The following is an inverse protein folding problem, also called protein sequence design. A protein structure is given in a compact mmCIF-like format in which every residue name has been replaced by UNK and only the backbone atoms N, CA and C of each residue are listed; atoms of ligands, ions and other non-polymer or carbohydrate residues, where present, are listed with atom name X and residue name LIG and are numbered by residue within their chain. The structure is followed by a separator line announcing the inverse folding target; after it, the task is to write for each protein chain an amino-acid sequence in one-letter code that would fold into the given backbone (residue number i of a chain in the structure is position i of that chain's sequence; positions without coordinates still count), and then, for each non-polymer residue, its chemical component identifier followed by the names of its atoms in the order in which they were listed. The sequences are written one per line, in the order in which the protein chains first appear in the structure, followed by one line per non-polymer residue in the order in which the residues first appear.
data_IF_479771281315
#
_entry.id   IF_479771281315
#
_cell.length_a   1.000
_cell.length_b   1.000
_cell.length_c   1.000
_cell.angle_alpha   90.00
_cell.angle_beta   90.00
_cell.angle_gamma   90.00
#
_symmetry.space_group_name_H-M   'P 1'
#
loop_
_entity.id
_entity.type
_entity.pdbx_description
1 polymer ?
#
# COMPACT_ATOMS: atom_id res chain seq x y z
N UNK A 1 13.01 26.24 60.80
CA UNK A 1 12.63 25.81 59.22
C UNK A 1 12.84 26.47 58.12
N UNK A 2 13.83 25.91 58.03
CA UNK A 2 14.18 26.55 56.06
C UNK A 2 12.95 26.02 55.01
N UNK A 3 12.52 26.74 54.57
CA UNK A 3 11.45 26.40 53.52
C UNK A 3 12.04 26.67 52.07
N UNK A 4 12.58 25.21 51.32
CA UNK A 4 12.98 25.38 50.09
C UNK A 4 12.42 25.55 49.52
N UNK A 5 12.26 26.83 49.10
CA UNK A 5 11.86 27.49 47.79
C UNK A 5 11.62 26.72 46.95
N UNK A 6 11.37 25.31 45.97
CA UNK A 6 11.19 24.96 44.76
C UNK A 6 11.04 26.19 43.69
N UNK A 7 12.36 26.58 43.32
CA UNK A 7 12.03 27.49 42.06
C UNK A 7 11.69 26.42 40.89
N UNK A 8 10.24 27.07 40.67
CA UNK A 8 10.15 26.48 39.25
C UNK A 8 10.16 27.00 38.06
N UNK A 9 11.49 26.28 37.04
CA UNK A 9 12.21 26.93 36.39
C UNK A 9 11.29 27.21 35.55
N UNK A 10 10.56 28.47 35.21
CA UNK A 10 9.53 28.88 33.88
C UNK A 10 10.43 28.67 32.69
N UNK A 11 10.66 27.30 32.26
CA UNK A 11 10.97 26.93 31.02
C UNK A 11 9.90 27.74 30.03
N UNK A 12 10.67 28.62 29.79
CA UNK A 12 9.92 29.74 28.42
C UNK A 12 10.04 28.71 27.11
N UNK A 13 9.11 28.00 26.55
CA UNK A 13 9.28 27.07 25.18
C UNK A 13 8.60 27.71 24.52
N UNK A 14 8.87 27.44 23.05
CA UNK A 14 8.31 27.33 21.60
C UNK A 14 7.89 25.70 21.30
N UNK A 15 6.88 25.80 20.97
CA UNK A 15 6.20 24.52 19.94
C UNK A 15 5.97 24.87 18.76
N UNK A 16 6.75 24.18 17.82
CA UNK A 16 7.08 24.12 16.09
C UNK A 16 6.66 23.12 15.56
N UNK A 17 5.70 23.16 15.26
CA UNK A 17 5.78 22.07 13.83
C UNK A 17 5.78 21.95 12.30
N UNK A 18 7.23 21.50 12.01
CA UNK A 18 7.61 21.48 10.89
C UNK A 18 6.52 20.15 9.99
N UNK A 19 6.51 20.51 8.53
CA UNK A 19 6.32 19.50 7.87
C UNK A 19 6.80 19.79 6.70
N UNK A 20 6.93 18.82 5.93
CA UNK A 20 7.56 18.20 4.57
C UNK A 20 6.77 17.61 3.68
N UNK A 21 7.16 17.49 2.18
CA UNK A 21 6.39 16.76 1.35
C UNK A 21 7.84 16.40 0.46
N UNK A 22 8.03 14.99 0.18
CA UNK A 22 9.04 14.38 -0.70
C UNK A 22 7.80 13.71 -1.51
N UNK A 23 8.98 14.14 -3.23
CA UNK A 23 8.34 12.68 -3.99
C UNK A 23 9.25 12.53 -4.48
N UNK A 24 8.93 10.81 -4.98
CA UNK A 24 10.10 10.21 -6.11
C UNK A 24 8.92 9.71 -7.05
N UNK A 25 9.64 9.19 -8.15
CA UNK A 25 9.38 8.77 -9.51
C UNK A 25 9.38 7.05 -9.22
N UNK A 26 7.76 6.66 -9.71
CA UNK A 26 7.59 5.16 -9.17
C UNK A 26 8.94 4.24 -9.94
N UNK A 27 9.07 3.08 -9.28
CA UNK A 27 10.59 2.34 -9.62
C UNK A 27 9.95 0.71 -9.65
N UNK A 28 8.70 0.44 -8.95
CA UNK A 28 8.27 -0.56 -8.64
C UNK A 28 7.20 -0.76 -9.09
N UNK A 29 6.43 -1.97 -10.11
CA UNK A 29 5.34 -2.37 -10.07
C UNK A 29 4.78 -3.09 -8.91
N UNK A 30 3.66 -3.02 -8.29
CA UNK A 30 3.33 -4.40 -7.04
C UNK A 30 1.53 -4.82 -7.68
N UNK A 31 1.76 -6.28 -8.26
CA UNK A 31 0.79 -6.73 -9.11
C UNK A 31 -0.15 -7.95 -7.76
N UNK A 32 -1.42 -6.95 -7.68
CA UNK A 32 -2.25 -8.27 -7.12
C UNK A 32 -3.15 -9.06 -7.61
N UNK A 33 -2.97 -10.54 -7.32
CA UNK A 33 -3.72 -11.39 -8.20
C UNK A 33 -5.16 -11.88 -7.21
N UNK A 34 -6.44 -11.77 -7.35
CA UNK A 34 -7.34 -12.66 -6.89
C UNK A 34 -7.75 -13.91 -7.72
N UNK A 35 -7.32 -14.99 -7.16
CA UNK A 35 -8.01 -15.97 -8.04
C UNK A 35 -9.33 -16.60 -7.01
N UNK A 36 -10.32 -17.37 -7.73
CA UNK A 36 -11.61 -17.94 -6.89
C UNK A 36 -12.17 -19.16 -7.73
N UNK A 37 -12.25 -20.13 -7.01
CA UNK A 37 -12.57 -21.37 -7.56
C UNK A 37 -13.99 -21.77 -6.52
N UNK A 38 -14.97 -22.08 -7.47
CA UNK A 38 -16.35 -22.32 -6.78
C UNK A 38 -16.15 -24.08 -6.84
N UNK A 39 -16.53 -24.86 -5.99
CA UNK A 39 -17.06 -26.09 -6.25
C UNK A 39 -18.31 -26.40 -5.32
N UNK A 40 -18.99 -27.60 -5.73
CA UNK A 40 -20.18 -28.28 -4.73
C UNK A 40 -19.85 -28.90 -3.87
N UNK A 41 -18.16 -29.28 -3.56
CA UNK A 41 -17.33 -30.11 -3.00
C UNK A 41 -15.92 -29.27 -2.26
N UNK A 42 -15.92 -29.30 -1.25
CA UNK A 42 -15.13 -28.66 -0.27
C UNK A 42 -13.50 -28.70 -1.12
N UNK A 43 -13.13 -30.28 -1.26
CA UNK A 43 -11.78 -30.68 -2.00
C UNK A 43 -11.53 -30.26 -3.51
N UNK A 44 -13.05 -30.17 -4.48
CA UNK A 44 -12.53 -29.75 -5.54
C UNK A 44 -12.05 -28.23 -5.91
N UNK A 45 -12.70 -27.20 -5.10
CA UNK A 45 -12.83 -25.88 -4.97
C UNK A 45 -11.49 -25.79 -4.45
N UNK A 46 -10.73 -26.59 -3.79
CA UNK A 46 -9.15 -26.12 -3.43
C UNK A 46 -8.31 -26.41 -4.05
N UNK A 47 -8.81 -27.87 -4.82
CA UNK A 47 -7.80 -28.24 -5.75
C UNK A 47 -8.11 -27.71 -7.37
N UNK A 48 -8.93 -27.31 -7.54
CA UNK A 48 -9.19 -26.22 -8.48
C UNK A 48 -8.65 -25.07 -8.53
N UNK A 49 -8.50 -24.50 -6.95
CA UNK A 49 -7.41 -23.09 -6.94
C UNK A 49 -6.29 -23.11 -6.93
N UNK A 50 -5.49 -23.95 -6.76
CA UNK A 50 -4.36 -24.85 -6.74
C UNK A 50 -3.82 -25.26 -8.55
N UNK A 51 -4.73 -25.28 -9.09
CA UNK A 51 -4.66 -25.35 -10.66
C UNK A 51 -4.46 -24.12 -10.99
N UNK A 52 -5.22 -23.75 -10.80
CA UNK A 52 -5.37 -22.18 -11.40
C UNK A 52 -3.94 -21.10 -10.84
N UNK A 53 -3.83 -21.37 -9.89
CA UNK A 53 -2.48 -20.80 -9.18
C UNK A 53 -1.41 -21.84 -9.65
N UNK A 54 -1.28 -22.65 -10.02
CA UNK A 54 -0.09 -23.42 -10.83
C UNK A 54 0.07 -22.68 -12.55
N UNK A 55 -1.24 -22.44 -12.97
CA UNK A 55 -1.35 -21.82 -14.41
C UNK A 55 -0.45 -20.61 -14.25
N UNK A 56 -0.97 -19.53 -13.31
CA UNK A 56 -0.72 -18.19 -13.29
C UNK A 56 1.23 -18.81 -13.26
N UNK A 57 2.06 -19.60 -12.05
CA UNK A 57 3.32 -19.61 -11.98
C UNK A 57 3.97 -19.83 -13.21
N UNK A 58 2.98 -20.66 -14.13
CA UNK A 58 3.67 -21.74 -15.13
C UNK A 58 3.19 -20.67 -16.48
N UNK A 59 2.93 -19.34 -16.10
CA UNK A 59 2.45 -18.36 -17.33
C UNK A 59 3.81 -17.03 -16.81
N UNK A 60 4.32 -16.81 -15.64
CA UNK A 60 5.43 -16.46 -14.69
C UNK A 60 6.69 -16.65 -15.83
N UNK A 61 7.13 -18.04 -15.36
CA UNK A 61 8.03 -19.15 -15.92
C UNK A 61 8.08 -18.85 -17.62
N UNK A 62 7.29 -18.50 -17.93
CA UNK A 62 7.45 -18.33 -19.83
C UNK A 62 8.18 -17.03 -20.14
N UNK A 63 7.59 -16.16 -19.00
CA UNK A 63 8.19 -14.29 -19.12
C UNK A 63 9.78 -14.61 -18.45
N UNK A 64 10.24 -15.61 -17.94
CA UNK A 64 11.16 -15.97 -16.88
C UNK A 64 11.44 -14.74 -15.88
N UNK A 65 10.43 -14.68 -15.18
CA UNK A 65 10.01 -14.22 -13.89
C UNK A 65 10.13 -15.33 -12.66
N UNK A 66 10.72 -14.77 -11.96
CA UNK A 66 11.19 -16.12 -10.93
C UNK A 66 9.81 -16.01 -9.89
N UNK A 67 9.31 -17.49 -10.04
CA UNK A 67 8.16 -17.58 -9.40
C UNK A 67 7.65 -17.73 -7.63
N UNK A 68 9.13 -17.62 -7.32
CA UNK A 68 9.08 -17.41 -5.66
C UNK A 68 8.86 -16.12 -5.49
N UNK A 69 8.94 -14.84 -6.12
CA UNK A 69 8.51 -13.56 -5.95
C UNK A 69 6.91 -13.62 -5.75
N UNK A 70 6.12 -14.40 -5.94
CA UNK A 70 4.38 -14.69 -5.96
C UNK A 70 4.18 -15.03 -4.69
N UNK A 71 3.73 -14.11 -3.86
CA UNK A 71 3.34 -14.51 -2.35
C UNK A 71 2.18 -14.57 -2.29
N UNK A 72 1.35 -15.49 -1.86
CA UNK A 72 -0.12 -15.33 -0.93
C UNK A 72 0.03 -14.65 -0.11
N UNK A 73 -0.96 -13.69 0.18
CA UNK A 73 -1.39 -12.50 0.75
C UNK A 73 -2.39 -12.90 1.91
N UNK A 74 -3.12 -13.80 1.10
CA UNK A 74 -4.47 -14.70 1.56
C UNK A 74 -5.18 -15.61 1.04
N UNK A 75 -5.28 -16.57 2.12
CA UNK A 75 -6.56 -18.01 1.51
C UNK A 75 -7.20 -18.42 2.27
N UNK A 76 -8.73 -18.29 1.51
CA UNK A 76 -10.00 -18.75 2.26
C UNK A 76 -10.74 -19.31 1.66
N UNK A 77 -11.53 -20.21 2.73
CA UNK A 77 -12.56 -21.46 1.87
C UNK A 77 -13.78 -20.75 2.54
N UNK A 78 -14.90 -20.54 2.18
CA UNK A 78 -16.08 -19.93 2.67
C UNK A 78 -17.24 -20.54 1.87
N UNK A 79 -18.53 -20.79 2.82
CA UNK A 79 -19.16 -21.67 2.21
C UNK A 79 -20.35 -20.49 1.30
N UNK A 80 -20.61 -20.73 0.10
CA UNK A 80 -21.92 -20.17 -1.06
C UNK A 80 -22.92 -20.55 -1.06
N UNK A 81 -23.86 -19.67 -0.78
CA UNK A 81 -25.27 -19.21 -0.55
C UNK A 81 -25.85 -18.36 -1.81
N UNK A 82 -26.79 -19.02 -2.26
CA UNK A 82 -27.74 -18.20 -3.35
C UNK A 82 -28.77 -17.83 -2.58
N UNK A 83 -29.36 -16.49 -2.86
CA UNK A 83 -30.97 -16.32 -2.79
C UNK A 83 -31.60 -16.27 -3.85
N UNK A 84 -32.89 -17.18 -3.17
CA UNK A 84 -34.09 -17.26 -4.46
C UNK A 84 -35.24 -16.99 -3.67
N UNK A 85 -35.93 -16.68 -4.45
CA UNK A 85 -37.76 -16.61 -4.16
C UNK A 85 -38.42 -18.12 -4.42
N UNK A 86 -39.16 -18.80 -3.59
CA UNK A 86 -39.67 -19.67 -3.83
C UNK A 86 -40.76 -19.53 -4.98
N UNK A 87 -42.08 -20.50 -5.02
CA UNK A 87 -42.80 -20.04 -5.86
C UNK A 87 -44.33 -19.59 -5.26
N UNK A 88 -44.03 -19.05 -3.25
CA UNK A 88 -45.15 -18.65 -3.44
C UNK A 88 -44.64 -17.38 -2.87
N UNK A 89 -43.43 -16.65 -3.85
CA UNK A 89 -42.62 -15.02 -2.98
C UNK A 89 -41.96 -15.08 -1.57
N UNK A 90 -41.67 -15.92 -1.40
CA UNK A 90 -40.57 -16.00 -0.20
C UNK A 90 -39.19 -16.32 -0.51
N UNK A 91 -38.41 -15.53 0.46
CA UNK A 91 -37.25 -15.57 -0.04
C UNK A 91 -36.51 -16.59 0.80
N UNK A 92 -34.99 -17.50 -0.12
CA UNK A 92 -34.88 -18.30 0.59
C UNK A 92 -33.03 -18.36 0.46
N UNK A 93 -32.37 -18.87 1.14
CA UNK A 93 -31.11 -19.18 0.67
C UNK A 93 -31.22 -20.71 0.89
N UNK A 94 -29.68 -21.31 -0.69
CA UNK A 94 -30.08 -22.67 -1.10
C UNK A 94 -27.82 -22.58 -0.74
N UNK A 95 -27.41 -23.62 -0.55
CA UNK A 95 -26.26 -23.75 -0.33
C UNK A 95 -25.11 -24.24 -2.09
N UNK A 96 -24.57 -23.53 -2.12
CA UNK A 96 -24.22 -23.81 -3.65
C UNK A 96 -22.98 -24.24 -3.90
N UNK A 97 -22.12 -24.42 -2.95
CA UNK A 97 -21.07 -24.87 -2.89
C UNK A 97 -19.81 -24.11 -1.97
N UNK A 98 -18.79 -24.62 -2.09
CA UNK A 98 -17.54 -23.80 -1.23
C UNK A 98 -16.64 -23.12 -2.48
N UNK A 99 -16.33 -21.93 -1.72
CA UNK A 99 -15.50 -20.61 -2.22
C UNK A 99 -14.33 -21.04 -2.23
N UNK A 100 -13.25 -21.59 -2.59
CA UNK A 100 -12.04 -21.20 -2.36
C UNK A 100 -11.42 -19.80 -3.47
N UNK A 101 -10.26 -18.85 -2.27
CA UNK A 101 -10.46 -17.34 -3.09
C UNK A 101 -8.92 -17.82 -2.02
N UNK A 102 -7.57 -17.07 -3.37
CA UNK A 102 -6.49 -16.73 -2.86
C UNK A 102 -6.08 -15.62 -3.30
N UNK A 103 -5.53 -14.48 -2.42
CA UNK A 103 -4.97 -13.39 -2.99
C UNK A 103 -3.16 -13.76 -3.25
N UNK A 104 -2.58 -13.65 -4.00
CA UNK A 104 -1.80 -13.52 -4.42
C UNK A 104 -1.10 -12.16 -4.61
N UNK A 105 0.45 -11.46 -4.57
CA UNK A 105 1.25 -10.64 -4.98
C UNK A 105 2.19 -10.73 -5.45
N UNK A 106 2.68 -9.88 -6.36
CA UNK A 106 3.70 -9.90 -6.70
C UNK A 106 4.49 -8.34 -7.18
N UNK A 107 6.16 -8.14 -6.66
CA UNK A 107 6.49 -7.35 -6.87
C UNK A 107 7.31 -7.24 -8.12
N UNK A 108 7.45 -6.67 -9.33
CA UNK A 108 8.77 -6.51 -9.85
C UNK A 108 9.11 -4.97 -10.18
N UNK A 109 10.57 -4.89 -10.58
CA UNK A 109 10.39 -3.45 -10.97
C UNK A 109 10.03 -2.64 -12.38
N UNK A 110 9.87 -1.80 -12.28
CA UNK A 110 9.00 -0.95 -12.79
C UNK A 110 9.23 -1.12 -14.69
N UNK A 111 8.99 -2.20 -15.28
CA UNK A 111 9.18 -2.22 -16.74
C UNK A 111 8.16 -2.45 -17.44
N UNK A 112 7.60 -1.52 -18.39
CA UNK A 112 6.31 -1.50 -19.11
C UNK A 112 5.74 -2.59 -19.98
N UNK A 113 7.03 -2.71 -20.61
CA UNK A 113 7.28 -3.99 -21.59
C UNK A 113 6.58 -5.53 -21.03
N UNK A 114 7.52 -5.71 -19.88
CA UNK A 114 7.21 -6.62 -18.82
C UNK A 114 6.29 -6.97 -18.06
N UNK A 115 5.68 -6.05 -17.87
CA UNK A 115 4.63 -5.67 -17.46
C UNK A 115 3.04 -6.05 -18.36
N UNK A 116 3.37 -5.88 -19.53
CA UNK A 116 2.13 -5.62 -20.68
C UNK A 116 2.56 -7.13 -20.98
N UNK A 117 3.45 -8.12 -20.77
CA UNK A 117 3.37 -9.63 -21.21
C UNK A 117 2.66 -10.03 -20.54
N UNK A 118 3.39 -9.74 -19.10
CA UNK A 118 2.49 -10.45 -18.07
C UNK A 118 1.00 -10.42 -17.73
N UNK A 119 0.69 -9.19 -17.95
CA UNK A 119 -1.30 -8.85 -17.52
C UNK A 119 -1.76 -9.00 -18.79
N UNK A 120 -0.82 -9.90 -20.36
CA UNK A 120 -1.11 -10.71 -21.03
C UNK A 120 -1.14 -11.97 -20.90
N UNK A 121 -0.44 -12.55 -20.59
CA UNK A 121 0.04 -14.00 -20.12
C UNK A 121 -0.96 -14.70 -18.85
N UNK A 122 -1.22 -13.76 -17.43
CA UNK A 122 -2.03 -13.87 -16.78
C UNK A 122 -3.49 -13.67 -17.30
N UNK A 123 -3.96 -13.18 -17.87
CA UNK A 123 -5.15 -12.72 -18.36
C UNK A 123 -5.86 -13.76 -19.36
N UNK A 124 -4.54 -14.62 -20.22
CA UNK A 124 -5.32 -15.49 -21.20
C UNK A 124 -5.44 -16.87 -20.23
N UNK A 125 -4.89 -16.75 -19.17
CA UNK A 125 -5.10 -18.44 -18.14
C UNK A 125 -6.38 -18.48 -18.02
N UNK A 126 -6.78 -19.78 -17.49
CA UNK A 126 -8.34 -20.32 -17.07
C UNK A 126 -8.57 -19.85 -16.18
N UNK A 127 -7.49 -19.12 -15.04
CA UNK A 127 -7.77 -19.11 -14.08
C UNK A 127 -8.49 -17.86 -13.84
N UNK A 128 -8.81 -17.22 -14.74
CA UNK A 128 -9.38 -15.61 -14.93
C UNK A 128 -9.00 -14.48 -13.88
N UNK A 129 -7.92 -14.35 -13.27
CA UNK A 129 -7.68 -13.42 -11.82
C UNK A 129 -8.35 -11.97 -12.21
N UNK A 130 -8.71 -11.64 -10.84
CA UNK A 130 -8.72 -10.18 -10.60
C UNK A 130 -7.39 -9.49 -10.79
N UNK A 131 -7.14 -8.48 -11.31
CA UNK A 131 -5.73 -7.87 -11.80
C UNK A 131 -5.78 -6.49 -11.02
N UNK A 132 -4.51 -6.15 -10.41
CA UNK A 132 -4.72 -4.97 -9.29
C UNK A 132 -3.31 -4.46 -9.76
N UNK A 133 -2.74 -3.57 -10.33
CA UNK A 133 -1.65 -2.95 -10.70
C UNK A 133 -1.25 -1.49 -9.51
N UNK A 134 -0.28 -1.71 -8.72
CA UNK A 134 -0.01 -0.09 -8.33
C UNK A 134 1.36 0.42 -8.16
N UNK A 135 1.86 1.27 -8.28
CA UNK A 135 3.17 1.53 -8.54
C UNK A 135 3.79 2.31 -7.40
N UNK A 136 4.53 1.72 -6.81
CA UNK A 136 5.78 2.03 -5.84
C UNK A 136 6.61 2.93 -6.01
N UNK A 137 7.94 2.80 -4.99
CA UNK A 137 8.98 2.55 -4.87
C UNK A 137 9.77 1.53 -4.13
N UNK A 138 10.95 0.98 -4.74
CA UNK A 138 11.91 -0.09 -4.00
C UNK A 138 12.41 0.47 -2.55
N UNK A 139 13.03 1.39 -2.65
CA UNK A 139 13.44 2.17 -1.33
C UNK A 139 12.73 3.23 -0.88
N UNK A 140 11.52 2.45 0.06
CA UNK A 140 10.84 3.31 0.69
C UNK A 140 11.67 3.32 2.37
N UNK A 141 12.44 2.85 2.47
CA UNK A 141 13.48 3.57 3.75
C UNK A 141 13.70 4.78 3.57
N UNK A 142 14.30 4.97 2.86
CA UNK A 142 15.06 6.19 1.66
C UNK A 142 14.39 7.42 1.83
N UNK A 143 13.15 7.27 1.68
CA UNK A 143 12.03 8.11 1.31
C UNK A 143 11.38 8.71 2.23
N UNK A 144 11.17 7.95 2.98
CA UNK A 144 10.54 7.87 4.78
C UNK A 144 12.14 8.89 5.51
N UNK A 145 13.35 8.67 5.48
CA UNK A 145 14.19 8.79 6.15
C UNK A 145 15.01 10.67 5.43
N UNK A 146 13.70 10.62 4.20
CA UNK A 146 14.25 12.22 3.83
C UNK A 146 13.15 13.39 3.96
N UNK A 147 11.92 12.18 4.13
CA UNK A 147 10.79 13.45 4.77
C UNK A 147 10.50 13.28 5.78
N UNK A 148 11.37 12.57 6.93
CA UNK A 148 11.76 12.90 8.47
C UNK A 148 12.40 14.32 8.14
N UNK A 149 13.50 13.94 8.04
CA UNK A 149 14.62 15.00 7.99
C UNK A 149 14.20 16.21 7.38
N UNK A 150 13.68 16.56 6.34
CA UNK A 150 13.05 17.41 6.12
C UNK A 150 11.81 18.13 6.93
N UNK A 151 11.22 17.48 7.26
CA UNK A 151 10.36 18.11 8.56
C UNK A 151 10.57 18.67 9.76
N UNK A 152 12.15 17.97 10.61
CA UNK A 152 12.74 18.28 11.56
C UNK A 152 13.48 19.67 11.12
N UNK A 153 14.10 19.83 9.96
CA UNK A 153 14.43 20.91 9.27
C UNK A 153 13.72 22.20 9.26
N UNK A 154 12.48 21.63 8.78
CA UNK A 154 11.34 22.65 8.40
C UNK A 154 10.92 23.76 9.66
N UNK A 155 10.54 22.42 11.15
CA UNK A 155 10.31 22.61 12.63
C UNK A 155 11.41 23.95 13.26
N UNK A 156 13.08 23.83 12.79
CA UNK A 156 13.91 24.57 12.58
C UNK A 156 13.77 25.81 12.32
N UNK A 157 13.70 26.16 11.10
CA UNK A 157 13.56 26.89 10.52
C UNK A 157 11.99 27.76 10.58
N UNK A 158 11.09 27.01 10.98
CA UNK A 158 9.86 28.15 11.75
C UNK A 158 9.94 28.30 12.95
N UNK A 159 11.03 27.83 13.96
CA UNK A 159 10.94 28.35 14.92
C UNK A 159 12.47 29.13 15.32
N UNK A 160 13.19 29.07 14.68
CA UNK A 160 14.26 30.12 14.27
C UNK A 160 13.47 31.50 13.99
N UNK A 161 12.48 31.45 12.67
CA UNK A 161 11.62 32.85 12.68
C UNK A 161 11.06 33.29 13.43
N UNK A 162 10.37 32.90 13.98
CA UNK A 162 9.12 33.24 15.28
C UNK A 162 9.61 33.52 16.22
N UNK A 163 11.37 33.18 16.80
CA UNK A 163 12.09 33.61 17.41
C UNK A 163 12.33 35.45 17.45
N UNK A 164 13.25 35.36 16.00
CA UNK A 164 13.50 36.97 15.61
C UNK A 164 12.17 37.62 15.77
N UNK A 165 10.95 37.04 15.10
CA UNK A 165 10.13 37.77 14.77
C UNK A 165 9.26 38.50 16.10
N UNK A 166 10.03 37.75 17.13
CA UNK A 166 9.47 37.90 18.50
C UNK A 166 10.37 38.31 19.65
N UNK A 167 11.72 39.00 19.01
CA UNK A 167 12.62 39.69 19.56
C UNK A 167 13.59 38.78 20.59
N UNK A 168 13.38 37.33 20.56
CA UNK A 168 13.73 36.47 21.50
C UNK A 168 14.80 35.67 20.96
N UNK A 169 15.54 35.32 21.79
CA UNK A 169 16.86 34.16 21.32
C UNK A 169 16.09 32.53 21.15
N UNK A 170 16.13 31.46 19.92
CA UNK A 170 16.26 30.12 20.07
C UNK A 170 16.78 29.29 20.55
N UNK A 171 16.35 28.34 21.93
CA UNK A 171 17.85 27.71 22.60
C UNK A 171 17.60 26.41 21.84
N UNK A 172 17.78 25.69 22.70
CA UNK A 172 17.93 23.89 22.58
C UNK A 172 16.80 23.01 22.37
N UNK A 173 16.69 21.83 21.72
CA UNK A 173 15.85 21.09 21.69
C UNK A 173 15.41 20.49 23.13
N UNK A 174 14.30 20.79 23.55
CA UNK A 174 13.68 20.43 24.66
C UNK A 174 13.17 18.65 24.42
N UNK A 175 12.29 18.49 23.20
CA UNK A 175 11.61 17.78 23.04
C UNK A 175 11.36 17.31 22.05
N UNK A 176 11.37 16.48 20.90
CA UNK A 176 10.29 15.90 19.54
C UNK A 176 9.39 15.15 19.89
N UNK A 177 8.13 15.09 19.19
CA UNK A 177 7.16 14.71 18.98
C UNK A 177 6.89 13.99 17.79
N UNK A 178 6.94 13.00 17.35
CA UNK A 178 6.81 11.92 16.38
C UNK A 178 6.28 10.97 16.42
N UNK A 179 4.61 10.88 15.98
CA UNK A 179 3.71 10.06 15.21
C UNK A 179 4.12 9.30 14.67
N UNK A 180 4.83 8.22 14.29
CA UNK A 180 4.68 7.43 13.37
C UNK A 180 3.25 7.03 12.85
N UNK A 181 3.11 7.40 11.34
CA UNK A 181 2.50 6.60 10.71
C UNK A 181 2.86 5.62 9.51
N UNK A 182 2.36 4.97 9.47
CA UNK A 182 3.06 3.99 8.06
C UNK A 182 2.13 4.16 6.86
N UNK A 183 3.19 5.34 6.35
CA UNK A 183 2.30 5.74 4.90
C UNK A 183 2.06 4.73 3.87
N UNK A 184 1.04 4.27 3.15
CA UNK A 184 1.12 3.56 1.93
C UNK A 184 1.93 4.61 1.06
N UNK A 185 2.70 3.83 0.58
CA UNK A 185 3.88 4.64 -0.36
C UNK A 185 3.49 3.63 -1.77
N UNK A 186 2.40 4.69 -2.52
CA UNK A 186 1.84 4.37 -3.66
C UNK A 186 1.62 4.94 -4.59
N UNK A 187 1.81 5.23 -5.95
CA UNK A 187 1.40 6.20 -6.84
C UNK A 187 -0.31 6.58 -6.62
N UNK A 188 -0.91 7.44 -7.14
CA UNK A 188 -2.05 8.16 -7.14
C UNK A 188 -2.59 6.85 -8.47
N UNK A 189 -2.06 6.81 -9.14
CA UNK A 189 -1.86 5.78 -10.10
C UNK A 189 -2.34 3.99 -9.82
N UNK A 190 -3.33 3.60 -10.79
CA UNK A 190 -3.35 2.91 -10.47
C UNK A 190 -3.96 1.35 -11.44
N UNK A 191 -3.76 0.71 -12.06
CA UNK A 191 -4.69 -0.17 -12.94
C UNK A 191 -5.28 -1.41 -12.72
N UNK A 192 -6.87 -1.25 -12.63
CA UNK A 192 -8.20 -2.23 -12.29
C UNK A 192 -8.24 -3.49 -13.47
N UNK A 193 -8.63 -4.26 -13.49
CA UNK A 193 -8.98 -5.57 -14.46
C UNK A 193 -9.65 -6.56 -13.28
N UNK A 194 -11.34 -6.07 -13.72
CA UNK A 194 -11.89 -7.60 -12.87
C UNK A 194 -12.15 -8.62 -13.57
N UNK A 195 -12.65 -9.57 -13.07
CA UNK A 195 -12.56 -10.52 -13.67
C UNK A 195 -14.08 -10.65 -14.85
N UNK A 196 -13.75 -11.31 -15.76
CA UNK A 196 -14.92 -11.08 -16.84
C UNK A 196 -14.95 -10.33 -17.86
N UNK A 197 -13.70 -9.41 -18.02
CA UNK A 197 -13.61 -8.44 -19.28
C UNK A 197 -12.78 -9.12 -20.66
N UNK A 198 -13.57 -10.00 -21.37
CA UNK A 198 -12.89 -10.85 -22.14
C UNK A 198 -12.84 -9.86 -23.55
N UNK A 199 -11.72 -8.96 -23.77
CA UNK A 199 -11.21 -8.50 -25.18
C UNK A 199 -10.02 -7.67 -24.69
N UNK A 200 -8.69 -8.89 -24.95
CA UNK A 200 -7.51 -8.87 -24.68
C UNK A 200 -7.70 -8.27 -26.27
N UNK A 201 -7.13 -6.83 -26.84
CA UNK A 201 -6.52 -6.14 -27.56
C UNK A 201 -5.02 -5.86 -26.73
N UNK A 202 -3.91 -7.04 -27.49
CA UNK A 202 -2.74 -6.83 -27.24
C UNK A 202 -1.72 -5.59 -26.64
N UNK A 203 -2.73 -4.85 -25.55
CA UNK A 203 -2.29 -3.06 -25.17
C UNK A 203 -0.94 -3.69 -24.59
N UNK A 204 0.32 -2.55 -25.54
CA UNK A 204 1.28 -2.16 -25.10
C UNK A 204 0.53 -1.11 -24.06
N UNK A 205 1.06 -1.61 -23.09
CA UNK A 205 0.90 -1.59 -21.65
C UNK A 205 1.90 -0.26 -21.41
N UNK A 206 1.53 1.02 -22.08
CA UNK A 206 2.40 2.19 -21.81
C UNK A 206 1.76 3.07 -20.68
N UNK A 207 2.60 2.77 -19.62
CA UNK A 207 1.87 2.97 -17.72
C UNK A 207 2.84 4.29 -17.62
N UNK A 208 2.93 5.60 -17.80
CA UNK A 208 3.89 6.57 -16.90
C UNK A 208 3.23 7.18 -15.72
N UNK A 209 3.38 6.25 -14.32
CA UNK A 209 2.70 6.75 -13.14
C UNK A 209 3.09 7.79 -12.60
N UNK A 210 2.22 8.84 -12.49
CA UNK A 210 2.63 10.04 -11.57
C UNK A 210 3.61 9.81 -10.42
N UNK A 211 4.11 10.76 -9.65
CA UNK A 211 5.46 10.67 -8.46
C UNK A 211 4.46 10.02 -7.30
N UNK A 212 4.91 9.44 -6.81
CA UNK A 212 4.56 8.84 -5.33
C UNK A 212 5.21 10.61 -4.44
N UNK A 213 4.04 10.47 -3.51
CA UNK A 213 3.89 11.92 -2.86
C UNK A 213 3.48 11.46 -1.36
N UNK A 214 4.66 11.70 -0.35
CA UNK A 214 4.38 11.79 0.87
C UNK A 214 4.61 12.72 1.98
N UNK A 215 3.55 13.34 2.38
CA UNK A 215 3.56 14.02 3.49
C UNK A 215 3.56 13.58 4.89
N UNK A 216 4.53 14.08 5.57
CA UNK A 216 4.43 13.78 7.10
C UNK A 216 4.89 15.26 7.60
N UNK A 217 4.87 15.18 9.28
CA UNK A 217 4.86 16.29 10.18
C UNK A 217 5.53 15.79 11.19
N UNK A 218 6.54 16.32 12.29
CA UNK A 218 7.19 16.61 13.46
C UNK A 218 6.87 17.79 14.29
N UNK A 219 6.79 17.50 15.28
CA UNK A 219 6.33 18.77 16.11
C UNK A 219 7.75 18.67 17.19
N UNK A 220 8.64 19.95 17.03
CA UNK A 220 9.82 20.00 17.96
C UNK A 220 9.39 21.13 19.28
N UNK A 221 9.55 20.59 20.42
CA UNK A 221 9.56 21.63 21.66
C UNK A 221 11.14 22.61 21.77
N UNK A 222 11.30 23.66 21.20
CA UNK A 222 12.30 24.30 21.67
C UNK A 222 12.17 25.04 22.98
N UNK A 223 13.57 25.59 23.32
CA UNK A 223 13.86 26.50 24.83
C UNK A 223 13.98 27.85 24.01
N UNK A 224 13.41 29.05 24.41
CA UNK A 224 13.62 30.64 24.23
C UNK A 224 14.17 31.03 25.53
N UNK A 225 15.20 31.98 25.18
CA UNK A 225 15.93 32.97 26.05
C UNK A 225 15.78 34.45 25.63
#
# INVERSE_FOLDING_TARGET
MRKTGEEKANNRVIKVTGEATVGAKPDQAVISLNVSELSANYSEAVSGLDSSVNEIKTALSKLHIDVNLLKTSSFNVNTEYEGYSDDKGVWKNRFVGYRATESLKLELGLDNKLLGELLTAVSASSAHPEIYVRFSVKDKTKLKDRLISRAVKDSARKAKLLCEAAGVELGEVIAINYSFREPEIFSPTAYNRGAGLMEAKAATCDVTPEDVTLTDSVTVLWEIK
#
